data_IF_059663501138
#
_entry.id   IF_059663501138
#
_cell.length_a   1.000
_cell.length_b   1.000
_cell.length_c   1.000
_cell.angle_alpha   90.00
_cell.angle_beta   90.00
_cell.angle_gamma   90.00
#
_symmetry.space_group_name_H-M   'P 1'
#
loop_
_entity.id
_entity.type
_entity.pdbx_description
1 polymer ?
#
# COMPACT_ATOMS: atom_id res chain seq x y z
N UNK A 1 -9.54 15.54 -10.33
CA UNK A 1 -8.15 14.74 -10.90
C UNK A 1 -9.52 13.26 -10.46
N UNK A 2 -9.69 12.58 -11.50
CA UNK A 2 -10.63 11.34 -11.83
C UNK A 2 -9.99 10.00 -10.98
N UNK A 3 -10.35 9.13 -11.14
CA UNK A 3 -10.36 8.02 -10.22
C UNK A 3 -8.76 7.63 -11.02
N UNK A 4 -8.79 7.75 -12.37
CA UNK A 4 -7.76 7.18 -13.55
C UNK A 4 -6.86 7.38 -13.69
N UNK A 5 -6.58 8.93 -13.16
CA UNK A 5 -5.55 9.86 -13.29
C UNK A 5 -5.05 9.46 -11.69
N UNK A 6 -5.82 9.51 -10.57
CA UNK A 6 -5.35 9.01 -9.47
C UNK A 6 -4.29 7.66 -9.27
N UNK A 7 -4.97 6.71 -9.77
CA UNK A 7 -4.88 4.84 -9.93
C UNK A 7 -3.18 5.49 -11.14
N UNK A 8 -2.95 6.34 -11.91
CA UNK A 8 -1.58 6.25 -12.56
C UNK A 8 -1.19 6.89 -12.23
N UNK A 9 -0.96 7.66 -11.33
CA UNK A 9 -0.17 8.53 -10.15
C UNK A 9 0.61 7.63 -9.39
N UNK A 10 -0.65 7.18 -8.45
CA UNK A 10 0.27 6.08 -7.52
C UNK A 10 0.58 5.02 -8.19
N UNK A 11 0.18 4.40 -9.35
CA UNK A 11 0.96 3.15 -9.78
C UNK A 11 2.41 3.79 -10.16
N UNK A 12 2.43 5.12 -10.57
CA UNK A 12 3.96 5.40 -11.68
C UNK A 12 4.90 5.34 -10.28
N UNK A 13 4.43 6.28 -9.25
CA UNK A 13 5.18 5.91 -7.95
C UNK A 13 5.43 5.18 -7.44
N UNK A 14 4.51 3.93 -6.84
CA UNK A 14 4.76 2.52 -6.95
C UNK A 14 6.22 2.29 -7.79
N UNK A 15 5.77 1.78 -9.12
CA UNK A 15 7.06 1.36 -9.72
C UNK A 15 8.20 2.05 -9.91
N UNK A 16 8.45 3.69 -9.41
CA UNK A 16 9.41 4.10 -9.11
C UNK A 16 10.51 3.31 -8.22
N UNK A 17 9.60 4.02 -6.95
CA UNK A 17 10.19 2.51 -5.77
C UNK A 17 10.70 2.02 -5.78
N UNK A 18 10.41 1.06 -6.88
CA UNK A 18 10.88 -0.79 -7.39
C UNK A 18 12.17 -0.75 -8.12
N UNK A 19 12.26 0.80 -8.63
CA UNK A 19 13.56 0.61 -9.36
C UNK A 19 14.44 0.13 -9.90
N UNK A 20 15.27 0.28 -8.41
CA UNK A 20 16.26 -0.47 -7.88
C UNK A 20 16.06 -1.86 -7.39
N UNK A 21 14.99 -2.90 -7.44
CA UNK A 21 15.32 -4.15 -7.22
C UNK A 21 15.11 -5.11 -8.17
N UNK A 22 15.84 -5.99 -8.06
CA UNK A 22 16.38 -7.46 -8.46
C UNK A 22 14.87 -7.63 -9.60
N UNK A 23 15.03 -7.41 -11.17
CA UNK A 23 14.22 -7.59 -12.00
C UNK A 23 12.98 -9.01 -11.66
N UNK A 24 13.38 -9.82 -10.95
CA UNK A 24 12.70 -10.89 -11.34
C UNK A 24 11.40 -10.83 -9.65
N UNK A 25 12.22 -9.94 -9.01
CA UNK A 25 11.53 -9.37 -7.64
C UNK A 25 10.92 -8.38 -8.18
N UNK A 26 11.16 -7.32 -8.65
CA UNK A 26 10.38 -6.79 -9.62
C UNK A 26 8.52 -7.00 -9.85
N UNK A 27 9.56 -7.62 -10.92
CA UNK A 27 8.16 -8.93 -11.99
C UNK A 27 7.32 -9.55 -10.90
N UNK A 28 7.51 -10.20 -9.88
CA UNK A 28 6.71 -10.96 -9.22
C UNK A 28 5.65 -10.02 -8.57
N UNK A 29 6.19 -8.66 -8.10
CA UNK A 29 4.67 -7.66 -7.54
C UNK A 29 4.44 -6.30 -8.53
N UNK A 30 4.56 -6.76 -10.15
CA UNK A 30 4.05 -5.88 -10.64
C UNK A 30 2.24 -5.92 -10.18
N UNK A 31 1.97 -6.89 -10.11
CA UNK A 31 0.09 -7.24 -10.20
C UNK A 31 -0.50 -6.40 -8.32
N UNK A 32 0.94 -6.56 -7.51
CA UNK A 32 0.39 -6.25 -5.88
C UNK A 32 0.63 -4.28 -6.06
N UNK A 33 1.41 -3.67 -7.31
CA UNK A 33 1.60 -2.18 -7.35
C UNK A 33 0.12 -2.10 -7.90
N UNK A 34 -0.28 -2.43 -9.10
CA UNK A 34 -1.53 -2.64 -9.40
C UNK A 34 -2.48 -2.49 -8.81
N UNK A 35 -2.78 -3.41 -7.74
CA UNK A 35 -3.75 -3.69 -6.62
C UNK A 35 -3.41 -2.26 -5.62
N UNK A 36 -2.56 -2.29 -5.18
CA UNK A 36 -1.93 -0.93 -4.37
C UNK A 36 -2.55 0.16 -4.43
N UNK A 37 -2.33 0.39 -6.15
CA UNK A 37 -2.50 2.16 -7.10
C UNK A 37 -4.32 1.71 -7.07
N UNK A 38 -5.04 0.62 -7.33
CA UNK A 38 -6.24 0.64 -7.78
C UNK A 38 -6.70 0.88 -6.17
N UNK A 39 -6.51 0.60 -4.99
CA UNK A 39 -7.12 0.78 -3.63
C UNK A 39 -6.95 2.06 -3.15
N UNK A 40 -5.54 2.48 -3.80
CA UNK A 40 -5.33 3.64 -3.25
C UNK A 40 -6.67 4.97 -4.02
N UNK A 41 -6.79 4.68 -5.20
CA UNK A 41 -7.57 5.80 -6.18
C UNK A 41 -9.15 5.28 -5.56
N UNK A 42 -9.38 4.32 -5.40
CA UNK A 42 -11.06 3.98 -4.55
C UNK A 42 -11.05 4.72 -3.49
N UNK A 43 -9.79 4.16 -3.00
CA UNK A 43 -10.05 5.16 -0.65
C UNK A 43 -10.03 6.52 -1.05
N UNK A 44 -9.53 7.26 -1.78
CA UNK A 44 -9.70 8.33 -1.95
C UNK A 44 -11.15 8.80 -2.30
N UNK A 45 -11.72 7.96 -3.51
CA UNK A 45 -13.07 8.76 -3.66
C UNK A 45 -13.93 8.40 -2.61
N UNK A 46 -13.58 6.98 -1.51
CA UNK A 46 -14.73 6.92 -0.63
C UNK A 46 -14.35 7.99 0.04
N UNK A 47 -13.35 8.52 0.42
CA UNK A 47 -12.86 9.46 1.80
C UNK A 47 -13.77 10.35 1.37
N UNK A 48 -13.81 10.95 0.36
CA UNK A 48 -14.47 12.85 -0.44
C UNK A 48 -15.80 11.79 -0.03
N UNK A 49 -16.29 10.98 -0.14
CA UNK A 49 -18.12 10.36 0.35
C UNK A 49 -18.23 10.22 1.69
N UNK A 50 -17.26 10.25 2.79
CA UNK A 50 -17.12 10.09 3.88
C UNK A 50 -16.94 11.46 4.62
N UNK A 51 -16.36 12.18 4.54
CA UNK A 51 -15.55 13.29 5.07
C UNK A 51 -16.58 14.28 5.55
N UNK A 52 -17.59 14.79 4.99
CA UNK A 52 -18.30 15.60 4.92
C UNK A 52 -19.74 15.16 6.02
N UNK A 53 -19.51 13.92 6.05
CA UNK A 53 -20.77 13.44 7.23
C UNK A 53 -20.07 11.99 8.40
N UNK A 54 -19.16 12.10 8.27
CA UNK A 54 -18.43 10.57 8.79
C UNK A 54 -18.47 9.79 8.82
N UNK A 55 -17.85 8.83 8.95
CA UNK A 55 -17.89 7.38 9.35
C UNK A 55 -19.43 6.65 9.17
N UNK A 56 -19.47 7.36 11.15
CA UNK A 56 -20.99 6.93 11.78
C UNK A 56 -21.74 7.87 11.75
N UNK A 57 -23.08 7.93 11.13
CA UNK A 57 -24.24 8.67 11.20
C UNK A 57 -25.25 8.71 12.31
N UNK A 58 -25.56 9.73 13.25
CA UNK A 58 -25.89 9.74 14.22
C UNK A 58 -27.34 10.31 14.22
N UNK A 59 -27.97 9.46 14.89
CA UNK A 59 -29.75 10.37 14.59
C UNK A 59 -29.75 11.64 15.56
N UNK A 60 -30.02 12.84 15.18
CA UNK A 60 -30.01 14.02 15.42
C UNK A 60 -31.28 13.72 16.87
N UNK A 61 -32.36 13.24 16.88
CA UNK A 61 -33.00 12.87 18.14
C UNK A 61 -32.98 11.66 19.27
N UNK A 62 -32.37 10.94 18.38
CA UNK A 62 -32.08 9.70 19.21
C UNK A 62 -30.10 9.67 19.10
N UNK A 63 -29.37 9.69 19.81
CA UNK A 63 -28.55 9.47 19.92
C UNK A 63 -27.68 8.15 20.05
N UNK A 64 -28.52 7.42 20.98
CA UNK A 64 -28.24 5.47 20.52
C UNK A 64 -28.64 4.83 19.20
N UNK A 65 -29.23 5.80 18.39
CA UNK A 65 -29.62 5.04 16.87
C UNK A 65 -28.24 5.53 16.35
N UNK A 66 -27.30 4.70 15.74
CA UNK A 66 -26.46 4.98 15.15
C UNK A 66 -26.22 4.35 13.80
N UNK A 67 -25.76 4.50 12.55
CA UNK A 67 -25.28 3.81 11.33
C UNK A 67 -24.00 3.89 10.61
N UNK A 68 -23.43 3.03 10.68
CA UNK A 68 -22.71 3.10 9.47
C UNK A 68 -22.60 3.37 8.02
N UNK A 69 -22.33 4.26 7.38
CA UNK A 69 -22.53 4.23 6.18
C UNK A 69 -22.09 3.19 5.15
N UNK A 70 -22.60 2.77 3.86
CA UNK A 70 -21.71 1.50 2.93
C UNK A 70 -20.89 1.92 2.49
N UNK A 71 -20.14 2.96 2.11
CA UNK A 71 -19.17 4.16 2.04
C UNK A 71 -17.75 3.87 3.14
N UNK A 72 -18.14 4.26 3.74
CA UNK A 72 -17.43 3.61 5.38
C UNK A 72 -16.71 2.33 5.30
N UNK A 73 -17.57 1.06 5.42
CA UNK A 73 -17.31 0.15 5.61
C UNK A 73 -16.84 -1.09 4.21
N UNK A 74 -16.92 -0.33 3.02
CA UNK A 74 -16.24 0.04 1.94
C UNK A 74 -14.96 0.08 2.28
N UNK A 75 -14.43 1.13 2.49
CA UNK A 75 -13.63 1.95 3.07
C UNK A 75 -12.86 1.20 3.62
N UNK A 76 -13.13 0.85 5.01
CA UNK A 76 -12.61 0.19 6.07
C UNK A 76 -11.96 -1.36 5.18
N UNK A 77 -12.65 -2.18 4.83
CA UNK A 77 -12.32 -3.13 3.79
C UNK A 77 -11.11 -2.96 3.12
N UNK A 78 -11.19 -1.99 2.17
CA UNK A 78 -10.30 -1.55 1.09
C UNK A 78 -9.33 -1.21 1.83
N UNK A 79 -8.77 -0.52 2.98
CA UNK A 79 -7.95 -0.27 3.65
C UNK A 79 -7.43 -1.35 4.30
N UNK A 80 -8.07 -2.47 4.84
CA UNK A 80 -7.21 -3.25 5.00
C UNK A 80 -6.60 -4.42 4.28
N UNK A 81 -7.34 -4.38 2.93
CA UNK A 81 -6.51 -5.27 1.89
C UNK A 81 -5.23 -4.40 1.69
N UNK A 82 -5.65 -3.10 1.60
CA UNK A 82 -4.50 -1.99 1.07
C UNK A 82 -3.12 -2.21 1.72
N UNK A 83 -3.28 -2.66 3.43
CA UNK A 83 -2.71 -2.43 4.19
C UNK A 83 -1.32 -3.77 3.99
N UNK A 84 -2.44 -4.66 3.91
CA UNK A 84 -1.58 -6.31 3.60
C UNK A 84 -0.83 -5.69 2.09
N UNK A 85 -1.27 -5.67 1.35
CA UNK A 85 -0.90 -5.27 0.24
C UNK A 85 0.80 -4.62 -0.03
N UNK A 86 0.93 -3.26 1.00
CA UNK A 86 1.79 -2.51 1.37
C UNK A 86 2.36 -3.41 2.16
N UNK A 87 2.06 -3.82 3.01
CA UNK A 87 3.39 -4.89 4.12
C UNK A 87 4.02 -5.45 3.60
N UNK A 88 3.18 -6.69 2.50
CA UNK A 88 3.58 -7.76 1.83
C UNK A 88 5.16 -6.80 0.46
N UNK A 89 4.83 -5.36 -0.27
CA UNK A 89 5.60 -4.47 -0.90
C UNK A 89 6.95 -4.28 -0.15
N UNK A 90 6.60 -3.85 0.91
CA UNK A 90 7.84 -2.99 1.53
C UNK A 90 8.45 -4.55 2.41
N UNK A 91 8.03 -5.57 2.58
CA UNK A 91 8.62 -6.94 3.06
C UNK A 91 10.12 -7.38 2.09
N UNK A 92 9.42 -7.15 0.59
CA UNK A 92 10.12 -7.56 -0.57
C UNK A 92 11.42 -6.01 -0.68
N UNK A 93 11.17 -5.46 -0.43
CA UNK A 93 12.07 -3.90 -0.68
C UNK A 93 13.20 -4.18 0.25
N UNK A 94 12.98 -4.13 1.75
CA UNK A 94 13.28 -4.85 2.36
C UNK A 94 14.61 -5.71 2.90
N UNK A 95 14.28 -7.05 2.00
CA UNK A 95 14.97 -8.24 1.40
C UNK A 95 15.69 -7.81 0.34
N UNK A 96 15.95 -6.93 -0.23
CA UNK A 96 16.58 -6.43 -1.52
C UNK A 96 17.55 -5.17 -0.51
N UNK A 97 17.54 -4.80 0.39
CA UNK A 97 18.22 -3.95 1.10
C UNK A 97 18.99 -4.87 1.75
N UNK A 98 18.68 -5.79 2.47
CA UNK A 98 20.39 -6.98 3.15
C UNK A 98 20.99 -7.55 2.34
N UNK A 99 20.78 -7.98 1.28
CA UNK A 99 21.96 -8.35 0.16
C UNK A 99 23.18 -7.67 0.20
N UNK A 100 23.01 -6.67 0.69
CA UNK A 100 24.28 -5.64 0.03
C UNK A 100 25.35 -5.66 1.18
N UNK A 101 24.87 -6.16 2.40
CA UNK A 101 25.58 -5.58 3.71
C UNK A 101 25.48 -6.51 5.02
N UNK A 102 25.83 -8.17 4.69
CA UNK A 102 25.89 -9.07 5.35
C UNK A 102 27.34 -8.90 6.16
N UNK A 103 27.19 -9.21 7.28
CA UNK A 103 28.65 -9.19 7.89
C UNK A 103 29.67 -10.12 7.50
N UNK A 104 28.49 -11.78 7.47
CA UNK A 104 29.24 -12.80 6.95
C UNK A 104 29.77 -12.85 5.63
N UNK A 105 29.79 -11.51 4.75
CA UNK A 105 30.05 -11.43 3.53
C UNK A 105 31.35 -10.61 3.55
N UNK A 106 31.42 -9.96 4.23
CA UNK A 106 32.37 -8.94 5.10
C UNK A 106 33.33 -9.53 5.37
N UNK A 107 33.18 -10.75 6.52
CA UNK A 107 33.90 -11.58 7.33
C UNK A 107 34.87 -12.75 6.22
N UNK A 108 33.98 -13.07 5.29
CA UNK A 108 34.63 -13.97 4.01
C UNK A 108 35.52 -13.43 2.86
N UNK A 109 35.17 -11.88 2.90
CA UNK A 109 36.12 -11.19 1.78
C UNK A 109 37.18 -11.02 2.90
N UNK A 110 37.27 -10.87 4.02
CA UNK A 110 38.40 -10.64 5.01
C UNK A 110 39.50 -12.02 5.07
N UNK A 111 38.88 -13.17 5.16
CA UNK A 111 39.53 -14.17 5.42
C UNK A 111 39.55 -15.32 4.17
N UNK A 112 39.58 -14.96 2.93
CA UNK A 112 39.58 -15.68 1.63
C UNK A 112 40.93 -15.18 0.93
N UNK A 113 41.52 -14.11 1.97
CA UNK A 113 43.48 -13.42 1.10
C UNK A 113 44.25 -13.77 1.97
N UNK A 114 43.90 -14.91 3.01
CA UNK A 114 45.39 -15.48 3.39
C UNK A 114 45.47 -16.84 2.94
#
# INVERSE_FOLDING_TARGET
MTKSEMFRQERAKLTEIFADVDPAKARLVEGLIDDAAFLYAENLALRALIEPRGMVQVNPIDPMRQKTSEAAKQYLKNLNSYSVVIKTLNGILAKNSNEGDDPFDEWLKEHSEQ
#
